data_IF_516084710318
#
_entry.id   IF_516084710318
#
_cell.length_a   1.000
_cell.length_b   1.000
_cell.length_c   1.000
_cell.angle_alpha   90.00
_cell.angle_beta   90.00
_cell.angle_gamma   90.00
#
_symmetry.space_group_name_H-M   'P 1'
#
loop_
_entity.id
_entity.type
_entity.pdbx_description
1 polymer ?
#
# COMPACT_ATOMS: atom_id res chain seq x y z
N UNK A 1 -17.45 -60.44 -29.48
CA UNK A 1 -16.27 -59.90 -28.95
C UNK A 1 -16.40 -58.36 -28.97
N UNK A 2 -16.54 -58.34 -27.11
CA UNK A 2 -17.12 -57.34 -26.75
C UNK A 2 -15.83 -56.00 -26.51
N UNK A 3 -16.46 -54.90 -26.39
CA UNK A 3 -15.97 -53.62 -26.29
C UNK A 3 -16.27 -52.34 -26.86
N UNK A 4 -16.65 -51.27 -26.59
CA UNK A 4 -17.52 -50.71 -25.33
C UNK A 4 -17.43 -49.58 -25.25
N UNK A 5 -18.75 -49.32 -24.40
CA UNK A 5 -19.02 -47.75 -24.74
C UNK A 5 -18.46 -46.61 -23.76
N UNK A 6 -18.00 -45.55 -24.03
CA UNK A 6 -17.03 -44.87 -23.85
C UNK A 6 -18.03 -44.53 -22.49
N UNK A 7 -17.66 -44.12 -21.30
CA UNK A 7 -18.07 -44.02 -20.25
C UNK A 7 -18.13 -42.38 -19.62
N UNK A 8 -19.26 -42.10 -19.22
CA UNK A 8 -19.66 -40.58 -18.59
C UNK A 8 -17.93 -39.64 -17.87
N UNK A 9 -17.31 -40.94 -17.59
CA UNK A 9 -15.97 -39.85 -16.59
C UNK A 9 -15.14 -39.50 -17.84
N UNK A 10 -14.96 -39.59 -19.16
CA UNK A 10 -14.24 -39.42 -20.19
C UNK A 10 -14.50 -37.93 -20.54
N UNK A 11 -15.74 -37.39 -20.23
CA UNK A 11 -16.33 -36.66 -21.09
C UNK A 11 -16.59 -35.38 -19.90
N UNK A 12 -16.20 -35.51 -18.68
CA UNK A 12 -15.51 -34.37 -17.64
C UNK A 12 -14.28 -33.85 -17.61
N UNK A 13 -13.02 -34.90 -18.32
CA UNK A 13 -11.43 -34.05 -18.62
C UNK A 13 -11.98 -33.26 -19.57
N UNK A 14 -12.87 -33.11 -20.61
CA UNK A 14 -12.13 -32.04 -21.95
C UNK A 14 -13.03 -30.82 -21.52
N UNK A 15 -13.59 -30.34 -20.50
CA UNK A 15 -13.97 -28.75 -20.12
C UNK A 15 -12.88 -27.74 -19.13
N UNK A 16 -11.52 -28.00 -19.57
CA UNK A 16 -10.69 -26.61 -19.01
C UNK A 16 -10.95 -26.01 -19.64
N UNK A 17 -11.57 -24.89 -19.38
CA UNK A 17 -11.59 -23.26 -19.92
C UNK A 17 -10.26 -22.87 -20.24
N UNK A 18 -9.94 -22.84 -21.40
CA UNK A 18 -8.31 -22.10 -21.73
C UNK A 18 -8.66 -20.59 -21.00
N UNK A 19 -8.46 -20.88 -19.61
CA UNK A 19 -8.47 -19.54 -19.25
C UNK A 19 -6.97 -19.18 -19.60
N UNK A 20 -7.15 -18.29 -20.69
CA UNK A 20 -6.31 -17.34 -21.37
C UNK A 20 -4.67 -17.34 -20.22
N UNK A 21 -3.53 -17.83 -20.62
CA UNK A 21 -2.49 -17.01 -19.49
C UNK A 21 -2.48 -16.34 -19.98
N UNK A 22 -3.01 -14.94 -19.29
CA UNK A 22 -2.19 -13.86 -18.83
C UNK A 22 -0.89 -13.88 -18.27
N UNK A 23 0.10 -13.71 -19.67
CA UNK A 23 1.31 -13.80 -19.60
C UNK A 23 0.97 -12.34 -18.54
N UNK A 24 1.33 -12.49 -17.16
CA UNK A 24 1.92 -11.48 -16.12
C UNK A 24 3.17 -10.92 -17.02
N UNK A 25 2.64 -10.03 -17.94
CA UNK A 25 3.47 -9.05 -18.48
C UNK A 25 4.20 -8.33 -17.39
N UNK A 26 5.62 -8.64 -16.79
CA UNK A 26 6.40 -8.32 -16.06
C UNK A 26 7.00 -7.20 -16.83
N UNK A 27 6.33 -6.18 -17.29
CA UNK A 27 7.11 -4.77 -17.35
C UNK A 27 8.34 -5.09 -16.27
N UNK A 28 8.89 -4.14 -17.02
CA UNK A 28 10.37 -4.39 -15.02
C UNK A 28 10.01 -3.40 -14.62
N UNK A 29 9.59 -4.00 -13.26
CA UNK A 29 9.64 -3.15 -12.10
C UNK A 29 10.85 -2.47 -11.96
N UNK A 30 10.92 -1.14 -11.73
CA UNK A 30 12.29 -0.33 -11.98
C UNK A 30 12.62 -0.06 -10.95
N UNK A 31 13.87 -1.21 -10.93
CA UNK A 31 14.73 -1.51 -10.15
C UNK A 31 15.57 -0.74 -9.09
N UNK A 32 15.05 -0.70 -7.59
CA UNK A 32 15.92 -0.79 -6.84
C UNK A 32 15.86 1.54 -6.67
N UNK A 33 15.10 1.91 -7.46
CA UNK A 33 15.56 3.16 -7.68
C UNK A 33 14.44 4.15 -6.76
N UNK A 34 14.98 4.93 -5.90
CA UNK A 34 14.71 6.07 -5.12
C UNK A 34 13.98 7.09 -6.61
N UNK A 35 12.35 7.18 -6.44
CA UNK A 35 11.85 8.24 -6.90
C UNK A 35 12.56 9.47 -6.83
N UNK A 36 12.52 10.55 -8.11
CA UNK A 36 13.05 11.81 -7.64
C UNK A 36 11.80 12.81 -7.52
N UNK A 37 11.56 13.54 -6.66
CA UNK A 37 11.05 14.60 -5.79
C UNK A 37 9.73 14.75 -7.19
N UNK A 38 10.36 15.13 -8.17
CA UNK A 38 9.94 15.92 -9.22
C UNK A 38 8.38 14.56 -9.86
N UNK A 39 9.24 13.04 -9.86
CA UNK A 39 8.35 11.92 -10.36
C UNK A 39 7.66 11.72 -9.07
N UNK A 40 7.58 11.60 -8.21
CA UNK A 40 6.92 11.60 -6.69
C UNK A 40 5.47 12.57 -7.23
N UNK A 41 6.10 13.74 -6.63
CA UNK A 41 4.73 14.61 -6.79
C UNK A 41 4.22 14.59 -8.32
N UNK A 42 4.34 14.47 -9.76
CA UNK A 42 4.24 13.94 -10.76
C UNK A 42 2.74 12.65 -10.39
N UNK A 43 3.61 11.34 -9.55
CA UNK A 43 2.39 10.40 -9.61
C UNK A 43 0.75 10.62 -8.75
N UNK A 44 1.50 11.25 -7.31
CA UNK A 44 0.50 11.58 -6.53
C UNK A 44 -0.62 12.75 -6.88
N UNK A 45 -0.11 14.13 -7.36
CA UNK A 45 -0.82 15.31 -7.78
C UNK A 45 -2.16 15.12 -8.03
N UNK A 46 -2.77 13.99 -8.44
CA UNK A 46 -3.82 13.39 -8.72
C UNK A 46 -5.10 13.95 -7.34
N UNK A 47 -4.12 13.10 -6.02
CA UNK A 47 -4.97 13.01 -4.95
C UNK A 47 -5.13 14.55 -4.22
N UNK A 48 -4.61 16.09 -4.60
CA UNK A 48 -4.28 17.00 -4.42
C UNK A 48 -5.29 17.71 -5.30
N UNK A 49 -6.36 17.90 -5.35
CA UNK A 49 -7.59 18.32 -5.94
C UNK A 49 -8.03 19.49 -5.05
N UNK A 50 -7.68 20.04 -4.56
CA UNK A 50 -7.77 21.25 -3.45
C UNK A 50 -6.46 21.86 -2.88
N UNK A 51 -5.31 21.63 -3.46
CA UNK A 51 -4.31 22.47 -2.98
C UNK A 51 -2.95 21.86 -4.33
N UNK A 52 -2.38 22.86 -4.97
CA UNK A 52 -1.63 22.78 -6.06
C UNK A 52 0.11 21.71 -5.14
N UNK A 53 0.14 20.80 -5.31
CA UNK A 53 1.16 19.88 -4.69
C UNK A 53 2.48 20.19 -5.76
N UNK A 54 3.31 20.82 -4.70
CA UNK A 54 4.95 21.33 -5.23
C UNK A 54 5.91 20.23 -4.44
N UNK A 55 7.27 20.40 -5.26
CA UNK A 55 8.04 19.32 -4.28
C UNK A 55 8.41 20.23 -2.87
N UNK A 56 8.39 21.00 -2.69
CA UNK A 56 8.50 21.87 -0.83
C UNK A 56 7.58 21.13 -0.32
N UNK A 57 6.31 20.87 -0.80
CA UNK A 57 5.48 20.09 0.64
C UNK A 57 5.74 18.72 0.87
N UNK A 58 6.36 17.90 -0.49
CA UNK A 58 6.67 16.82 0.44
C UNK A 58 7.62 16.92 1.14
N UNK A 59 8.88 17.82 1.98
CA UNK A 59 9.23 18.06 3.09
C UNK A 59 8.48 18.50 4.31
N UNK A 60 7.69 20.05 4.02
CA UNK A 60 7.47 20.98 4.39
C UNK A 60 6.52 20.41 4.97
N UNK A 61 5.39 19.66 4.14
CA UNK A 61 4.21 18.98 4.97
C UNK A 61 3.87 17.26 4.52
N UNK A 62 4.97 16.87 4.77
CA UNK A 62 5.14 15.59 5.10
C UNK A 62 3.95 14.85 5.28
N UNK A 63 3.64 14.79 6.73
CA UNK A 63 2.12 13.86 7.28
C UNK A 63 0.95 14.10 6.59
N UNK A 64 0.97 15.76 6.22
CA UNK A 64 -0.27 16.33 5.33
C UNK A 64 -0.72 15.04 4.32
N UNK A 65 0.32 14.99 3.15
CA UNK A 65 1.26 14.27 2.34
C UNK A 65 0.63 12.47 2.54
N UNK A 66 1.26 12.15 3.75
CA UNK A 66 1.22 10.61 3.76
C UNK A 66 -0.53 10.30 3.91
N UNK A 67 -1.32 11.39 5.23
CA UNK A 67 -2.40 10.91 5.05
C UNK A 67 -2.96 10.94 3.59
N UNK A 68 -2.67 12.62 2.88
CA UNK A 68 -3.76 11.94 1.41
C UNK A 68 -3.46 10.18 0.99
N UNK A 69 -2.02 10.19 0.59
CA UNK A 69 -1.95 8.93 0.22
C UNK A 69 -2.34 8.28 0.69
N UNK A 70 -2.76 7.81 2.17
CA UNK A 70 -2.84 6.79 2.70
C UNK A 70 -4.46 6.78 2.84
N UNK A 71 -5.15 7.61 2.66
CA UNK A 71 -6.88 7.82 2.42
C UNK A 71 -6.88 7.49 0.94
N UNK A 72 -6.68 7.79 -0.30
CA UNK A 72 -7.56 8.19 -1.50
C UNK A 72 -6.07 7.33 -2.33
N UNK A 73 -5.28 7.10 -2.08
CA UNK A 73 -3.81 6.58 -3.07
C UNK A 73 -4.15 5.45 -3.48
N UNK A 74 -3.67 4.34 -4.07
CA UNK A 74 -3.18 3.55 -4.53
C UNK A 74 -2.18 2.69 -3.98
N UNK A 75 -2.07 1.41 -3.95
CA UNK A 75 -0.52 0.91 -3.21
C UNK A 75 0.36 1.50 -4.30
N UNK A 76 0.17 1.49 -5.15
CA UNK A 76 1.39 1.66 -6.11
C UNK A 76 1.92 3.67 -5.62
N UNK A 77 0.76 4.42 -4.96
CA UNK A 77 1.31 5.48 -4.99
C UNK A 77 1.83 5.76 -3.06
N UNK A 78 1.62 4.84 -2.38
CA UNK A 78 2.14 4.17 -0.83
C UNK A 78 3.54 3.94 -1.30
N UNK A 79 3.68 2.49 -1.87
CA UNK A 79 5.23 2.12 -2.83
C UNK A 79 6.06 3.50 -2.79
N UNK A 80 5.53 4.34 -3.94
CA UNK A 80 6.60 5.40 -4.43
C UNK A 80 6.64 5.98 -3.15
N UNK A 81 5.88 6.76 -2.46
CA UNK A 81 5.86 7.55 -1.42
C UNK A 81 7.06 6.75 -0.31
N UNK A 82 6.78 5.47 0.19
CA UNK A 82 7.74 4.61 0.96
C UNK A 82 9.05 4.75 0.14
N UNK A 83 9.29 4.48 -0.89
CA UNK A 83 10.61 4.57 -1.61
C UNK A 83 11.10 6.15 -1.53
N UNK A 84 10.19 7.05 -1.91
CA UNK A 84 10.77 8.15 -1.68
C UNK A 84 11.49 8.52 -0.20
N UNK A 85 10.63 8.45 0.53
CA UNK A 85 10.82 9.00 2.05
C UNK A 85 12.14 8.08 2.89
N UNK A 86 12.04 6.67 2.03
CA UNK A 86 12.56 5.11 3.05
C UNK A 86 11.67 4.65 4.36
N UNK A 87 11.78 3.59 4.55
CA UNK A 87 11.04 2.88 5.59
C UNK A 87 10.88 4.02 6.68
N UNK A 88 11.62 4.28 7.46
CA UNK A 88 11.47 4.82 8.95
C UNK A 88 10.91 5.93 8.70
N UNK A 89 11.33 7.10 7.80
CA UNK A 89 10.94 8.17 7.52
C UNK A 89 9.41 8.22 7.29
N UNK A 90 8.61 7.02 6.53
CA UNK A 90 7.39 6.68 5.78
C UNK A 90 6.39 6.18 7.23
N UNK A 91 7.29 5.32 8.14
CA UNK A 91 6.13 4.76 9.08
C UNK A 91 6.13 5.58 10.07
N UNK A 92 7.35 6.92 10.25
CA UNK A 92 7.25 7.48 11.61
C UNK A 92 6.28 8.62 10.80
N UNK A 93 5.99 8.93 9.75
CA UNK A 93 4.72 10.21 9.10
C UNK A 93 2.97 9.34 9.24
N UNK A 94 3.50 7.90 9.19
CA UNK A 94 2.20 7.38 9.00
C UNK A 94 1.62 7.56 10.74
N UNK A 95 2.63 7.01 11.91
CA UNK A 95 2.63 6.83 12.77
C UNK A 95 2.21 8.47 13.39
N UNK A 96 2.32 9.59 12.74
CA UNK A 96 2.19 11.01 12.81
C UNK A 96 1.11 11.43 12.35
N UNK A 97 0.04 10.36 11.75
CA UNK A 97 -1.63 10.57 11.13
C UNK A 97 -1.54 10.89 12.32
N UNK A 98 -3.12 12.00 11.77
CA UNK A 98 -4.94 12.20 12.94
C UNK A 98 -5.67 12.10 12.32
N UNK A 99 -5.56 12.71 10.77
CA UNK A 99 -6.99 12.70 9.98
C UNK A 99 -7.26 11.70 9.46
N UNK A 100 -6.69 10.47 9.68
CA UNK A 100 -7.21 9.03 8.94
C UNK A 100 -8.83 8.88 9.14
N UNK A 101 -9.57 8.33 7.84
CA UNK A 101 -10.89 7.11 8.49
C UNK A 101 -10.64 6.21 9.36
N UNK A 102 -11.55 5.84 10.56
CA UNK A 102 -11.09 4.78 11.16
C UNK A 102 -10.80 3.31 10.75
N UNK A 103 -11.32 3.17 9.57
CA UNK A 103 -10.58 2.23 8.48
C UNK A 103 -9.05 2.05 8.53
N UNK A 104 -9.02 3.48 7.61
CA UNK A 104 -7.19 3.35 7.18
C UNK A 104 -6.60 3.30 8.65
N UNK A 105 -6.87 4.28 9.21
CA UNK A 105 -6.19 3.72 10.65
C UNK A 105 -5.83 2.81 11.13
N UNK A 106 -6.98 2.02 11.58
CA UNK A 106 -6.77 0.20 12.33
C UNK A 106 -5.82 -0.47 11.34
N UNK A 107 -6.24 -0.13 9.97
CA UNK A 107 -5.32 -1.27 9.06
C UNK A 107 -3.78 -0.74 9.11
N UNK A 108 -3.49 0.88 9.38
CA UNK A 108 -2.07 1.13 9.27
C UNK A 108 -1.68 0.70 10.65
N UNK A 109 -2.40 0.79 11.73
CA UNK A 109 -2.06 0.28 13.45
C UNK A 109 -1.26 -0.74 13.11
N UNK A 110 -2.35 -1.89 12.72
CA UNK A 110 -1.55 -3.02 12.85
C UNK A 110 0.04 -3.25 12.00
N UNK A 111 -0.57 -2.62 11.07
CA UNK A 111 1.37 -2.66 9.86
C UNK A 111 2.67 -1.98 11.01
N UNK A 112 2.32 -1.17 11.51
CA UNK A 112 2.93 -0.18 12.90
C UNK A 112 3.38 -1.24 13.73
N UNK A 113 2.41 -2.24 14.78
CA UNK A 113 2.64 -3.37 15.33
C UNK A 113 3.64 -3.83 14.81
N UNK A 114 3.21 -4.62 13.35
CA UNK A 114 4.09 -5.81 13.26
C UNK A 114 5.37 -5.31 12.94
N UNK A 115 5.54 -3.87 12.39
CA UNK A 115 7.00 -3.00 12.19
C UNK A 115 7.66 -2.79 13.83
N UNK A 116 6.81 -3.41 14.63
CA UNK A 116 7.74 -2.95 16.11
C UNK A 116 7.70 -1.66 16.54
N UNK A 117 6.91 -0.71 15.66
CA UNK A 117 6.69 0.85 16.22
C UNK A 117 5.23 0.53 16.87
N UNK A 118 5.51 1.51 18.21
CA UNK A 118 4.54 1.35 19.01
C UNK A 118 3.31 1.96 18.36
N UNK A 119 1.86 1.56 18.61
CA UNK A 119 0.80 2.51 18.12
C UNK A 119 0.25 3.38 18.88
N UNK A 120 1.48 4.28 19.28
CA UNK A 120 0.85 5.71 20.05
C UNK A 120 0.76 6.65 19.24
N UNK A 121 -0.12 6.59 18.82
CA UNK A 121 -1.21 7.67 17.55
C UNK A 121 -1.91 8.52 18.63
N UNK A 122 -1.86 8.30 20.15
CA UNK A 122 -2.45 8.96 20.77
C UNK A 122 -1.41 9.81 21.86
N UNK A 123 -1.19 11.21 22.11
CA UNK A 123 -1.02 12.05 22.84
C UNK A 123 -0.36 11.64 24.33
N UNK A 124 -1.35 10.61 24.70
CA UNK A 124 -1.06 9.43 25.92
C UNK A 124 -1.08 7.98 25.74
N UNK A 125 0.02 7.88 25.48
CA UNK A 125 0.70 5.90 25.81
C UNK A 125 1.78 6.02 27.08
N UNK A 126 0.91 6.48 28.24
CA UNK A 126 1.92 6.05 29.37
C UNK A 126 2.80 4.62 29.04
N UNK A 127 4.09 5.08 29.11
CA UNK A 127 4.76 3.41 29.05
C UNK A 127 4.83 2.76 30.91
N UNK A 128 4.14 3.59 31.77
CA UNK A 128 4.27 2.65 32.57
C UNK A 128 2.81 2.65 33.92
N UNK A 129 2.32 1.60 34.22
CA UNK A 129 0.86 1.18 34.69
C UNK A 129 1.18 2.34 36.35
N UNK A 130 0.37 2.84 36.63
CA UNK A 130 0.38 3.83 37.36
C UNK A 130 0.53 3.97 38.99
N UNK A 131 1.23 2.77 39.35
CA UNK A 131 1.61 1.88 40.24
C UNK A 131 2.77 1.24 40.66
N UNK A 132 3.49 2.08 39.84
CA UNK A 132 5.10 1.08 40.52
C UNK A 132 6.05 2.13 41.96
#
# INVERSE_FOLDING_TARGET
>A
MKQGAMSLSDQIRQRRPTLGLVELSSQPVPDGTVPTALQTVSKIRRLFWDHPLTIKDLTEHTVWIVERVLEYGTIEDIRVMHRFMGKDVFLRAVAATNRLSPRTRNFWRNILESEGIPPCTKMFCRNTAWNS
#
